data_IF_766129928167
#
_entry.id   IF_766129928167
#
_cell.length_a   1.000
_cell.length_b   1.000
_cell.length_c   1.000
_cell.angle_alpha   90.00
_cell.angle_beta   90.00
_cell.angle_gamma   90.00
#
_symmetry.space_group_name_H-M   'P 1'
#
loop_
_entity.id
_entity.type
_entity.pdbx_description
1 polymer ?
#
# COMPACT_ATOMS: atom_id res chain seq x y z
N UNK A 1 -24.18 -22.56 72.77
CA UNK A 1 -24.47 -21.78 71.45
C UNK A 1 -23.09 -21.72 70.76
N UNK A 2 -22.78 -22.18 69.73
CA UNK A 2 -21.58 -22.02 68.83
C UNK A 2 -22.18 -21.17 67.83
N UNK A 3 -21.38 -19.72 67.66
CA UNK A 3 -21.35 -18.72 67.05
C UNK A 3 -20.73 -19.03 65.49
N UNK A 4 -21.54 -19.35 64.71
CA UNK A 4 -20.90 -19.63 63.10
C UNK A 4 -20.48 -18.72 62.41
N UNK A 5 -19.47 -18.32 62.47
CA UNK A 5 -18.95 -16.72 61.29
C UNK A 5 -18.92 -16.58 59.96
N UNK A 6 -19.47 -16.42 59.44
CA UNK A 6 -19.76 -16.56 57.82
C UNK A 6 -18.93 -15.56 57.47
N UNK A 7 -17.90 -15.62 56.94
CA UNK A 7 -16.58 -14.68 56.26
C UNK A 7 -17.31 -14.43 54.71
N UNK A 8 -17.46 -13.35 54.71
CA UNK A 8 -17.95 -13.11 53.07
C UNK A 8 -16.72 -12.71 52.42
N UNK A 9 -16.37 -13.15 51.51
CA UNK A 9 -15.35 -12.64 50.80
C UNK A 9 -15.44 -11.68 49.66
N UNK A 10 -15.46 -10.72 49.35
CA UNK A 10 -15.73 -9.66 48.21
C UNK A 10 -15.18 -10.32 46.85
N UNK A 11 -15.96 -11.17 46.15
CA UNK A 11 -15.41 -11.54 44.59
C UNK A 11 -15.36 -9.81 44.26
N UNK A 12 -14.06 -9.27 43.52
CA UNK A 12 -13.71 -7.86 42.90
C UNK A 12 -13.99 -8.32 41.74
N UNK A 13 -14.85 -7.86 40.71
CA UNK A 13 -15.78 -8.36 39.51
C UNK A 13 -14.14 -7.31 38.61
N UNK A 14 -13.52 -7.70 38.01
CA UNK A 14 -12.80 -6.76 36.79
C UNK A 14 -13.84 -6.58 35.65
N UNK A 15 -14.24 -5.55 35.46
CA UNK A 15 -15.29 -5.26 34.57
C UNK A 15 -14.48 -5.60 33.18
N UNK A 16 -14.82 -5.77 32.40
CA UNK A 16 -14.32 -5.82 30.98
C UNK A 16 -14.63 -4.25 30.23
N UNK A 17 -14.14 -3.54 30.65
CA UNK A 17 -14.61 -2.11 30.57
C UNK A 17 -13.56 -1.52 28.92
N UNK A 18 -13.65 -2.14 28.06
CA UNK A 18 -13.04 -1.52 27.01
C UNK A 18 -14.18 -1.37 25.82
N UNK A 19 -15.45 -0.80 25.66
CA UNK A 19 -15.91 -0.63 24.82
C UNK A 19 -15.48 0.39 23.67
N UNK A 20 -15.13 -0.57 22.76
CA UNK A 20 -14.49 0.02 21.47
C UNK A 20 -15.73 0.31 20.95
N UNK A 21 -16.13 1.65 20.90
CA UNK A 21 -17.17 2.16 19.84
C UNK A 21 -17.00 1.70 18.53
N UNK A 22 -18.07 1.41 17.71
CA UNK A 22 -17.89 0.73 16.32
C UNK A 22 -17.91 2.33 15.70
N UNK A 23 -16.27 2.61 15.83
CA UNK A 23 -15.59 3.58 14.58
C UNK A 23 -14.94 2.39 14.01
N UNK A 24 -15.67 2.12 12.79
CA UNK A 24 -15.03 1.81 11.97
C UNK A 24 -14.01 2.18 11.74
N UNK A 25 -12.66 1.02 11.80
CA UNK A 25 -11.41 1.77 11.27
C UNK A 25 -11.39 2.28 10.12
N UNK A 26 -11.34 3.31 10.04
CA UNK A 26 -11.52 3.84 8.73
C UNK A 26 -9.57 3.63 8.15
N UNK A 27 -9.35 2.24 7.48
CA UNK A 27 -8.65 2.08 7.43
C UNK A 27 -8.07 2.61 6.40
N UNK A 28 -7.49 3.73 6.65
CA UNK A 28 -6.35 4.25 5.62
C UNK A 28 -5.48 3.28 5.89
N UNK A 29 -5.42 2.19 5.67
CA UNK A 29 -3.65 1.35 5.37
C UNK A 29 -2.87 2.56 5.19
N UNK A 30 -2.16 3.06 6.18
CA UNK A 30 -1.05 3.67 6.15
C UNK A 30 -0.05 2.85 4.85
N UNK A 31 0.06 2.96 3.78
CA UNK A 31 0.63 2.08 2.83
C UNK A 31 1.91 1.73 3.58
N UNK A 32 2.43 0.67 3.69
CA UNK A 32 3.58 0.03 4.74
C UNK A 32 4.75 -0.11 3.49
N UNK A 33 5.43 0.99 3.75
CA UNK A 33 6.46 1.29 2.52
C UNK A 33 7.38 -0.52 2.63
N UNK A 34 7.78 -0.35 1.39
CA UNK A 34 8.59 -2.09 1.00
C UNK A 34 9.63 -2.13 1.91
N UNK A 35 10.27 -2.86 2.50
CA UNK A 35 11.35 -3.21 3.65
C UNK A 35 11.82 -4.09 3.03
N UNK A 36 13.27 -4.59 3.50
CA UNK A 36 14.02 -5.59 3.21
C UNK A 36 14.79 -6.10 4.26
N UNK A 37 15.52 -6.97 4.86
CA UNK A 37 16.36 -7.41 6.17
C UNK A 37 17.72 -8.01 5.64
N UNK A 38 18.47 -7.73 6.68
CA UNK A 38 19.70 -8.29 6.26
C UNK A 38 20.39 -8.76 7.46
N UNK A 39 21.00 -9.25 8.13
CA UNK A 39 21.63 -9.82 9.18
C UNK A 39 23.24 -10.37 9.05
N UNK A 40 24.51 -9.93 9.84
CA UNK A 40 25.17 -10.82 10.25
C UNK A 40 25.21 -11.29 11.79
N UNK A 41 26.70 -11.62 12.12
CA UNK A 41 27.08 -11.54 13.23
C UNK A 41 27.52 -10.43 14.19
N UNK A 42 27.94 -9.28 13.30
CA UNK A 42 27.48 -7.82 13.60
C UNK A 42 26.80 -6.80 13.82
N UNK A 43 25.77 -7.35 12.48
CA UNK A 43 25.23 -6.21 12.03
C UNK A 43 24.03 -6.59 11.70
N UNK A 44 22.91 -5.84 11.88
CA UNK A 44 21.52 -5.98 11.49
C UNK A 44 21.31 -4.47 10.90
N UNK A 45 20.41 -5.12 9.40
CA UNK A 45 20.21 -3.66 8.62
C UNK A 45 18.74 -3.90 8.18
N UNK A 46 17.68 -2.84 7.98
CA UNK A 46 16.43 -2.51 7.73
C UNK A 46 16.42 -1.67 6.56
N UNK A 47 16.52 -2.14 5.42
CA UNK A 47 16.11 -1.13 4.16
C UNK A 47 14.66 -0.95 4.01
N UNK A 48 14.69 0.42 4.03
CA UNK A 48 13.11 1.20 2.97
C UNK A 48 12.88 1.83 2.05
N UNK A 49 11.94 1.23 1.63
CA UNK A 49 11.95 1.63 0.20
C UNK A 49 10.75 2.32 -0.50
N UNK A 50 11.23 4.10 -0.89
CA UNK A 50 10.54 4.85 -1.06
C UNK A 50 10.45 5.39 -2.48
N UNK A 51 10.06 4.60 -3.17
CA UNK A 51 10.44 4.99 -4.71
C UNK A 51 11.36 5.25 -5.48
N UNK A 52 12.69 6.05 -5.37
CA UNK A 52 13.93 5.82 -6.14
C UNK A 52 15.17 6.50 -4.70
N UNK A 53 14.48 5.83 -3.49
CA UNK A 53 15.36 6.24 -2.15
C UNK A 53 14.81 5.16 -1.33
N UNK A 54 16.23 4.60 -0.88
CA UNK A 54 16.55 3.25 -0.09
C UNK A 54 17.33 4.01 1.67
N UNK A 55 16.14 4.39 2.58
CA UNK A 55 16.60 4.77 3.80
C UNK A 55 17.39 3.10 4.46
N UNK A 56 18.59 3.11 4.68
CA UNK A 56 18.69 1.97 5.53
C UNK A 56 19.27 2.20 7.30
N UNK A 57 18.53 2.06 8.04
CA UNK A 57 18.79 1.85 9.21
C UNK A 57 20.06 0.71 9.62
N UNK A 58 21.23 0.86 10.45
CA UNK A 58 22.07 -0.13 10.48
C UNK A 58 22.11 0.06 12.37
N UNK A 59 22.02 -1.04 12.90
CA UNK A 59 22.33 -1.58 13.70
C UNK A 59 23.31 -2.31 14.47
N UNK A 60 24.17 -2.69 15.40
CA UNK A 60 24.72 -3.59 16.31
C UNK A 60 24.08 -4.56 16.74
N UNK A 61 24.03 -6.22 16.05
CA UNK A 61 23.23 -7.34 16.18
C UNK A 61 23.33 -7.50 17.19
N UNK A 62 24.38 -7.38 18.23
CA UNK A 62 24.73 -8.38 19.75
C UNK A 62 23.76 -7.30 21.11
N UNK A 63 23.81 -5.76 20.31
CA UNK A 63 22.90 -4.65 21.40
C UNK A 63 21.92 -3.95 21.26
N UNK A 64 22.02 -3.91 19.73
CA UNK A 64 21.05 -2.96 18.86
C UNK A 64 21.20 -1.68 19.31
N UNK A 65 22.32 -1.22 19.14
CA UNK A 65 22.90 -0.08 19.44
C UNK A 65 22.99 0.01 17.93
N UNK A 66 22.58 1.69 17.52
CA UNK A 66 22.39 2.09 16.43
C UNK A 66 24.51 2.74 15.77
N UNK A 67 24.61 2.19 14.79
CA UNK A 67 25.98 2.55 14.43
C UNK A 67 26.09 3.91 13.34
N UNK A 68 26.90 4.71 14.01
CA UNK A 68 27.30 6.16 13.15
C UNK A 68 28.21 6.03 12.48
N UNK A 69 28.74 7.08 11.43
CA UNK A 69 29.14 7.14 10.43
C UNK A 69 30.22 6.29 9.98
N UNK A 70 29.27 5.05 9.79
CA UNK A 70 29.84 4.09 8.60
C UNK A 70 29.67 4.30 7.50
N UNK A 71 29.99 3.41 6.49
CA UNK A 71 30.37 3.76 5.19
C UNK A 71 30.01 2.82 4.28
N UNK A 72 28.38 3.12 4.10
CA UNK A 72 27.56 1.64 3.13
C UNK A 72 28.17 2.01 1.92
N UNK A 73 28.01 0.75 1.43
CA UNK A 73 27.69 0.88 -0.65
C UNK A 73 26.76 -0.33 -0.52
N UNK A 74 25.91 -0.02 -1.37
CA UNK A 74 25.01 -0.96 -2.17
C UNK A 74 25.48 -1.53 -3.75
N UNK A 75 24.94 -2.59 -4.19
CA UNK A 75 25.30 -2.88 -5.35
C UNK A 75 23.87 -3.67 -5.59
N UNK A 76 23.46 -3.48 -6.51
CA UNK A 76 21.89 -3.05 -6.90
C UNK A 76 22.34 -3.68 -8.55
N UNK A 77 21.97 -4.73 -8.71
CA UNK A 77 22.07 -5.14 -10.17
C UNK A 77 22.99 -4.72 -11.22
N UNK A 78 24.41 -4.85 -10.11
CA UNK A 78 25.70 -4.60 -10.98
C UNK A 78 26.06 -3.19 -10.25
N UNK A 79 24.90 -2.02 -10.13
CA UNK A 79 24.98 -0.63 -10.10
C UNK A 79 25.50 -0.44 -8.44
N UNK A 80 26.96 0.25 -7.80
CA UNK A 80 27.19 0.55 -6.87
C UNK A 80 27.05 1.89 -6.65
N UNK A 81 26.41 2.03 -5.10
CA UNK A 81 25.70 3.50 -5.27
C UNK A 81 26.14 3.23 -3.25
N UNK A 82 26.93 4.63 -3.15
CA UNK A 82 27.18 5.30 -1.92
C UNK A 82 26.08 5.86 -0.73
N UNK A 83 26.11 5.78 0.13
CA UNK A 83 25.06 6.09 1.14
C UNK A 83 25.62 7.42 1.43
N UNK A 84 24.44 8.83 1.57
CA UNK A 84 24.99 9.79 1.74
C UNK A 84 24.50 9.73 3.87
N UNK A 85 25.28 10.49 4.59
CA UNK A 85 24.64 10.02 5.93
C UNK A 85 23.30 10.69 6.09
N UNK A 86 22.26 10.39 6.85
CA UNK A 86 21.10 11.17 6.99
C UNK A 86 20.53 11.31 8.58
N UNK A 87 21.01 10.21 9.33
CA UNK A 87 20.94 10.62 10.80
C UNK A 87 21.74 9.60 11.55
N UNK A 88 20.94 9.85 12.87
CA UNK A 88 21.79 8.60 13.79
C UNK A 88 21.72 7.35 13.20
N UNK A 89 22.71 6.44 12.88
CA UNK A 89 21.96 4.68 12.30
C UNK A 89 21.42 4.82 10.97
N UNK A 90 21.03 6.01 10.55
CA UNK A 90 20.37 5.98 9.23
C UNK A 90 21.47 6.24 7.78
N UNK A 91 21.00 6.01 7.14
CA UNK A 91 21.98 5.96 5.81
C UNK A 91 21.00 5.81 4.70
N UNK A 92 20.67 7.25 3.74
CA UNK A 92 20.34 7.39 2.77
C UNK A 92 21.12 7.12 1.35
N UNK A 93 20.23 6.27 0.63
CA UNK A 93 20.62 5.42 -0.94
C UNK A 93 19.82 6.25 -2.25
N UNK A 94 20.59 7.01 -3.29
CA UNK A 94 19.45 7.45 -4.23
C UNK A 94 19.74 6.84 -5.29
N UNK A 95 18.90 6.20 -6.15
CA UNK A 95 18.77 5.44 -7.23
C UNK A 95 18.84 6.34 -8.82
N UNK A 96 19.09 5.89 -9.46
CA UNK A 96 19.20 6.67 -10.62
C UNK A 96 17.71 6.19 -10.97
N UNK A 97 17.37 5.04 -11.12
CA UNK A 97 15.53 4.07 -11.48
C UNK A 97 15.60 3.55 -10.48
N UNK A 98 14.03 3.69 -10.56
CA UNK A 98 13.15 2.54 -9.54
C UNK A 98 13.47 0.95 -9.26
N UNK A 99 13.47 0.53 -8.38
CA UNK A 99 13.93 -0.94 -8.55
C UNK A 99 12.50 -1.39 -9.11
N UNK A 100 13.04 -2.43 -9.62
CA UNK A 100 11.62 -3.47 -10.30
C UNK A 100 10.82 -4.32 -9.60
N UNK A 101 9.38 -4.80 -10.14
CA UNK A 101 8.69 -5.55 -9.40
C UNK A 101 8.79 -6.85 -9.42
N UNK A 102 10.10 -7.24 -9.50
CA UNK A 102 10.37 -8.68 -9.97
C UNK A 102 11.69 -8.65 -8.63
N UNK A 103 11.74 -9.94 -7.97
CA UNK A 103 12.91 -10.19 -6.48
C UNK A 103 14.21 -9.90 -7.14
N UNK A 104 14.86 -8.80 -6.71
CA UNK A 104 16.08 -8.24 -7.05
C UNK A 104 17.28 -8.17 -6.20
N UNK A 105 18.47 -8.91 -5.81
CA UNK A 105 19.60 -9.12 -5.21
C UNK A 105 19.99 -7.86 -4.71
N UNK A 106 19.91 -7.68 -3.71
CA UNK A 106 20.80 -6.38 -3.35
C UNK A 106 21.96 -6.89 -2.24
N UNK A 107 23.53 -6.73 -2.64
CA UNK A 107 24.43 -6.55 -1.43
C UNK A 107 25.11 -5.38 -0.58
N UNK A 108 25.23 -5.07 0.78
CA UNK A 108 25.56 -4.20 1.28
C UNK A 108 26.63 -4.45 1.82
N UNK A 109 27.75 -3.56 1.66
CA UNK A 109 29.19 -3.36 2.34
C UNK A 109 29.26 -2.25 3.06
N UNK A 110 29.59 -2.44 4.18
CA UNK A 110 29.51 -1.91 5.41
C UNK A 110 30.95 -1.62 6.02
N UNK A 111 31.47 -0.72 5.86
CA UNK A 111 33.22 -0.28 6.23
C UNK A 111 32.85 0.49 7.59
N UNK A 112 33.17 0.19 8.74
CA UNK A 112 32.66 0.59 9.93
C UNK A 112 34.10 0.71 10.93
N UNK A 113 34.99 1.81 10.80
CA UNK A 113 36.60 2.11 11.18
C UNK A 113 37.05 0.79 10.27
N UNK A 114 37.75 -0.04 11.34
CA UNK A 114 38.69 -1.09 10.33
C UNK A 114 38.16 -2.42 10.19
N UNK A 115 36.37 -2.50 10.22
CA UNK A 115 36.11 -3.72 10.19
C UNK A 115 35.17 -3.23 8.91
N UNK A 116 35.14 -4.39 8.01
CA UNK A 116 34.20 -4.47 6.60
C UNK A 116 33.78 -5.79 7.27
N UNK A 117 32.07 -5.42 6.63
CA UNK A 117 30.65 -7.01 6.35
C UNK A 117 30.90 -6.19 5.26
N UNK A 118 30.01 -7.93 4.90
CA UNK A 118 28.81 -7.83 3.35
C UNK A 118 27.59 -8.90 4.11
N UNK A 119 26.60 -7.99 4.01
CA UNK A 119 25.44 -8.86 4.03
C UNK A 119 24.97 -8.92 2.65
N UNK A 120 23.69 -10.02 2.63
CA UNK A 120 22.99 -9.96 1.45
C UNK A 120 21.28 -10.10 1.61
N UNK A 121 21.03 -9.78 0.93
CA UNK A 121 19.24 -9.76 0.81
C UNK A 121 18.31 -9.90 -0.38
N UNK A 122 17.49 -10.18 -0.36
CA UNK A 122 16.35 -9.66 -1.56
C UNK A 122 15.25 -9.17 -1.15
N UNK A 123 15.19 -8.23 -2.38
CA UNK A 123 14.02 -7.46 -2.19
C UNK A 123 13.13 -7.42 -3.02
N UNK A 124 11.67 -8.12 -2.63
CA UNK A 124 10.67 -8.40 -3.53
C UNK A 124 9.46 -7.12 -2.85
N UNK A 125 9.13 -6.92 -4.48
CA UNK A 125 8.40 -5.98 -3.82
C UNK A 125 6.58 -5.89 -4.59
N UNK A 126 6.62 -7.76 -4.97
CA UNK A 126 5.85 -7.94 -6.12
C UNK A 126 4.19 -8.33 -4.80
N UNK A 127 4.57 -7.89 -3.38
CA UNK A 127 3.77 -8.18 -2.51
C UNK A 127 3.49 -6.64 -2.12
N UNK A 128 4.10 -5.37 -2.67
CA UNK A 128 3.44 -3.83 -2.50
C UNK A 128 2.72 -3.44 -3.88
N UNK A 129 2.38 -4.48 -4.58
CA UNK A 129 1.63 -3.61 -5.61
C UNK A 129 0.32 -2.58 -5.46
N UNK A 130 0.40 -1.50 -5.77
CA UNK A 130 -0.64 -0.67 -5.39
C UNK A 130 -2.11 -0.89 -5.77
N UNK A 131 -2.93 -1.22 -5.29
CA UNK A 131 -3.94 -1.44 -6.19
C UNK A 131 -4.28 -0.38 -7.03
N UNK A 132 -3.65 -0.35 -8.36
CA UNK A 132 -4.23 0.51 -9.23
C UNK A 132 -5.51 0.80 -9.45
N UNK A 133 -6.21 1.72 -9.00
CA UNK A 133 -7.08 2.72 -8.97
C UNK A 133 -7.34 2.90 -10.48
N UNK A 134 -8.19 1.76 -11.16
CA UNK A 134 -8.48 2.26 -12.37
C UNK A 134 -7.68 2.41 -13.34
N UNK A 135 -7.02 1.33 -13.67
CA UNK A 135 -6.54 1.79 -15.08
C UNK A 135 -6.62 2.31 -15.75
N UNK A 136 -5.93 3.39 -16.92
CA UNK A 136 -6.45 3.96 -17.64
C UNK A 136 -7.30 3.46 -18.71
N UNK A 137 -6.90 2.31 -19.35
CA UNK A 137 -7.80 0.89 -20.10
C UNK A 137 -8.89 0.51 -19.62
N UNK A 138 -9.10 0.81 -18.06
CA UNK A 138 -10.56 0.06 -17.91
C UNK A 138 -11.61 1.37 -17.64
N UNK A 139 -10.67 2.35 -17.63
CA UNK A 139 -11.91 3.32 -17.30
C UNK A 139 -12.09 3.82 -18.95
N UNK A 140 -11.50 3.75 -20.06
CA UNK A 140 -12.09 3.73 -21.33
C UNK A 140 -12.90 2.88 -21.77
N UNK A 141 -12.78 2.04 -21.02
CA UNK A 141 -13.43 0.71 -21.41
C UNK A 141 -15.41 1.34 -20.88
N UNK A 142 -15.02 1.38 -19.90
CA UNK A 142 -16.11 2.12 -18.88
C UNK A 142 -16.89 3.20 -19.89
N UNK A 143 -16.32 4.03 -19.83
CA UNK A 143 -16.43 5.43 -20.72
C UNK A 143 -17.07 5.00 -22.02
N UNK A 144 -16.67 4.01 -22.75
CA UNK A 144 -17.45 3.48 -24.15
C UNK A 144 -18.69 2.59 -23.69
N UNK A 145 -18.92 2.02 -22.80
CA UNK A 145 -19.81 1.02 -22.03
C UNK A 145 -21.21 2.31 -22.10
N UNK A 146 -20.73 3.26 -21.47
CA UNK A 146 -21.96 4.45 -21.07
C UNK A 146 -22.11 5.36 -21.97
N UNK A 147 -21.25 5.64 -23.28
CA UNK A 147 -21.58 6.52 -24.17
C UNK A 147 -22.46 5.07 -25.72
N UNK A 148 -22.42 3.75 -25.07
CA UNK A 148 -23.38 2.76 -26.16
C UNK A 148 -24.52 2.86 -25.42
N UNK A 149 -24.39 3.01 -24.06
CA UNK A 149 -25.53 2.83 -23.23
C UNK A 149 -26.81 4.36 -23.32
N UNK A 150 -25.69 5.56 -23.41
CA UNK A 150 -26.40 6.73 -23.66
C UNK A 150 -27.35 6.66 -25.35
N UNK A 151 -26.27 6.49 -26.34
CA UNK A 151 -26.83 6.41 -27.93
C UNK A 151 -27.96 5.46 -27.82
N UNK A 152 -28.05 4.07 -27.07
CA UNK A 152 -29.48 3.29 -27.24
C UNK A 152 -30.29 3.94 -26.88
N UNK A 153 -30.23 4.75 -25.60
CA UNK A 153 -31.66 5.42 -25.11
C UNK A 153 -31.99 6.53 -26.01
N UNK A 154 -30.84 7.38 -26.21
CA UNK A 154 -31.69 8.36 -27.06
C UNK A 154 -31.95 7.43 -28.71
N UNK A 155 -31.64 6.62 -29.05
CA UNK A 155 -32.02 6.37 -30.54
C UNK A 155 -33.78 5.50 -29.81
N UNK A 156 -34.23 4.99 -29.18
CA UNK A 156 -35.22 4.39 -28.51
C UNK A 156 -36.35 5.36 -28.02
N UNK A 157 -35.38 6.62 -27.57
CA UNK A 157 -36.55 8.05 -27.42
C UNK A 157 -36.82 8.72 -28.91
N UNK A 158 -35.82 8.32 -29.90
CA UNK A 158 -36.27 9.31 -31.05
C UNK A 158 -37.48 8.07 -31.93
N UNK A 159 -37.11 6.73 -31.85
CA UNK A 159 -38.08 5.94 -32.24
C UNK A 159 -39.53 6.28 -31.98
N UNK A 160 -39.38 6.55 -30.22
CA UNK A 160 -40.75 6.57 -29.70
C UNK A 160 -41.23 7.81 -30.57
N UNK A 161 -40.66 8.90 -30.24
CA UNK A 161 -41.64 10.15 -31.00
C UNK A 161 -42.03 10.32 -32.47
N UNK A 162 -41.00 9.31 -33.27
CA UNK A 162 -41.41 9.36 -34.63
C UNK A 162 -42.80 8.35 -34.53
N UNK A 163 -43.31 7.09 -34.04
CA UNK A 163 -44.17 6.73 -33.94
C UNK A 163 -45.16 7.38 -33.40
N UNK A 164 -45.06 8.18 -32.37
CA UNK A 164 -46.26 8.78 -32.11
C UNK A 164 -46.73 9.85 -32.88
N UNK A 165 -45.49 10.66 -33.36
CA UNK A 165 -46.03 11.30 -34.70
C UNK A 165 -47.07 10.83 -35.85
N UNK A 166 -46.33 10.02 -36.10
CA UNK A 166 -47.28 9.34 -37.39
C UNK A 166 -48.58 8.76 -36.78
N UNK A 167 -48.81 8.04 -35.29
CA UNK A 167 -49.88 7.75 -35.17
C UNK A 167 -50.95 8.93 -35.24
N UNK A 168 -50.44 10.26 -34.65
CA UNK A 168 -51.07 11.50 -34.65
C UNK A 168 -51.58 11.68 -36.03
N UNK A 169 -50.53 11.53 -37.02
CA UNK A 169 -51.15 11.85 -38.34
C UNK A 169 -52.44 10.79 -38.99
N UNK A 170 -52.04 9.76 -38.64
CA UNK A 170 -53.30 8.84 -39.27
C UNK A 170 -54.82 9.21 -38.08
N UNK A 171 -54.35 9.36 -37.11
CA UNK A 171 -55.51 9.49 -36.36
C UNK A 171 -56.35 10.89 -36.93
N UNK A 172 -55.51 11.71 -37.45
CA UNK A 172 -56.36 13.32 -37.70
C UNK A 172 -56.95 13.03 -39.26
N UNK A 173 -55.98 12.16 -39.91
CA UNK A 173 -56.87 11.92 -41.55
C UNK A 173 -58.02 10.87 -41.14
N UNK A 174 -58.30 10.28 -40.55
CA UNK A 174 -59.08 9.68 -40.18
C UNK A 174 -60.68 10.19 -39.68
N UNK A 175 -60.16 11.17 -38.97
CA UNK A 175 -61.01 12.48 -38.62
C UNK A 175 -61.61 13.61 -39.32
N UNK A 176 -60.97 13.64 -40.64
CA UNK A 176 -61.47 14.72 -41.53
C UNK A 176 -61.83 13.82 -42.74
N UNK A 177 -62.07 12.39 -42.60
CA UNK A 177 -62.69 11.85 -43.44
C UNK A 177 -64.28 11.20 -43.14
N UNK A 178 -64.73 11.63 -42.23
CA UNK A 178 -65.86 10.97 -41.66
C UNK A 178 -67.04 12.25 -41.30
#
# INVERSE_FOLDING_TARGET
MVALTFIISPTSYAGPGHDHGDEKPNQQQAQTLPRFYAESDLYEVVGVINGKEITLYLDRYSSNELVKGAKIEIDLDGSKISSEPHGDGEYLFRLKNKIKDQPTAITITINNDDVTDILAATIDLSSFEHPSLITWKTGIKILLYFSLLMAIAYFSYRKKEMLMTHAKKLIKQIKERV
#
